data_IF_719120883074
#
_entry.id   IF_719120883074
#
_cell.length_a   1.000
_cell.length_b   1.000
_cell.length_c   1.000
_cell.angle_alpha   90.00
_cell.angle_beta   90.00
_cell.angle_gamma   90.00
#
_symmetry.space_group_name_H-M   'P 1'
#
loop_
_entity.id
_entity.type
_entity.pdbx_description
1 polymer ?
#
# COMPACT_ATOMS: atom_id res chain seq x y z
N UNK A 1 12.09 -3.23 -8.13
CA UNK A 1 12.93 -3.13 -7.64
C UNK A 1 12.44 -4.49 -6.27
N UNK A 2 11.78 -4.41 -5.78
CA UNK A 2 11.43 -5.51 -4.49
C UNK A 2 11.44 -6.86 -4.99
N UNK A 3 11.28 -7.43 -6.06
CA UNK A 3 11.25 -8.66 -6.33
C UNK A 3 12.91 -9.03 -6.25
N UNK A 4 13.61 -8.42 -6.05
CA UNK A 4 15.19 -8.39 -6.21
C UNK A 4 16.09 -8.42 -5.05
N UNK A 5 15.42 -7.60 -4.27
CA UNK A 5 15.61 -7.98 -2.68
C UNK A 5 14.83 -8.73 -1.77
N UNK A 6 13.80 -8.97 -1.92
CA UNK A 6 12.61 -10.13 -1.28
C UNK A 6 12.07 -11.12 -2.15
N UNK A 7 12.20 -11.85 -1.01
CA UNK A 7 11.51 -13.36 -1.77
C UNK A 7 10.34 -13.29 -1.84
N UNK A 8 9.98 -13.98 -3.41
CA UNK A 8 8.87 -13.68 -4.48
C UNK A 8 7.35 -13.73 -3.55
N UNK A 9 7.23 -14.53 -2.50
CA UNK A 9 5.67 -14.87 -1.79
C UNK A 9 5.99 -13.37 -0.36
N UNK A 10 6.29 -12.60 -0.18
CA UNK A 10 6.34 -10.99 0.08
C UNK A 10 6.37 -10.07 -0.53
N UNK A 11 6.74 -10.20 -1.83
CA UNK A 11 6.23 -9.39 -2.91
C UNK A 11 4.54 -8.70 -3.07
N UNK A 12 4.35 -7.77 -2.44
CA UNK A 12 3.47 -6.85 -2.23
C UNK A 12 2.25 -7.70 -3.66
N UNK A 13 1.55 -8.03 -4.05
CA UNK A 13 0.48 -8.38 -4.99
C UNK A 13 -0.29 -7.09 -5.79
N UNK A 14 -0.32 -6.15 -4.53
CA UNK A 14 -1.64 -4.82 -4.85
C UNK A 14 -0.78 -3.64 -4.24
N UNK A 15 -0.58 -2.57 -5.10
CA UNK A 15 -0.01 -0.72 -4.35
C UNK A 15 -0.92 0.04 -4.13
N UNK A 16 -1.23 0.68 -3.06
CA UNK A 16 -2.12 1.74 -3.30
C UNK A 16 -1.48 3.04 -2.85
N UNK A 17 -1.56 4.26 -3.70
CA UNK A 17 -0.93 4.91 -3.60
C UNK A 17 -2.01 6.24 -3.64
N UNK A 18 -1.58 7.11 -2.12
CA UNK A 18 -2.37 8.19 -1.92
C UNK A 18 -1.23 9.22 -1.63
N UNK A 19 -1.78 10.79 -1.90
CA UNK A 19 -1.03 11.79 -1.88
C UNK A 19 -0.68 11.86 -0.53
N UNK A 20 -1.71 11.31 0.88
CA UNK A 20 -1.02 11.42 2.06
C UNK A 20 -0.80 10.04 3.35
N UNK A 21 -0.05 9.64 3.84
CA UNK A 21 -0.29 8.92 5.14
C UNK A 21 -1.07 9.29 6.02
N UNK A 22 -2.44 9.32 6.80
CA UNK A 22 -2.59 9.26 8.12
C UNK A 22 -1.68 8.94 9.07
N UNK A 23 -1.62 9.97 10.18
CA UNK A 23 -1.04 9.37 11.29
C UNK A 23 -1.66 10.02 12.22
N UNK A 24 -1.79 8.92 13.52
CA UNK A 24 -2.29 9.50 14.56
C UNK A 24 -1.63 10.50 14.99
N UNK A 25 -2.23 11.21 16.61
CA UNK A 25 -1.40 12.13 17.00
C UNK A 25 -0.45 12.21 17.26
N UNK A 26 0.04 10.98 17.88
CA UNK A 26 1.53 10.60 18.53
C UNK A 26 2.33 10.87 16.94
N UNK A 27 1.84 10.84 15.95
CA UNK A 27 2.97 10.40 14.82
C UNK A 27 2.76 8.79 14.28
N UNK A 28 2.42 8.29 15.25
CA UNK A 28 2.47 6.36 14.28
C UNK A 28 1.50 6.19 12.91
N UNK A 29 1.68 5.34 12.21
CA UNK A 29 0.75 5.49 10.81
C UNK A 29 -0.76 4.67 11.56
N UNK A 30 -1.32 5.10 10.86
CA UNK A 30 -2.37 4.88 11.45
C UNK A 30 -3.16 3.32 10.59
N UNK A 31 -2.68 2.16 11.29
CA UNK A 31 -3.40 0.81 10.30
C UNK A 31 -4.45 0.75 10.04
N UNK A 32 -5.56 1.44 10.67
CA UNK A 32 -7.26 1.61 10.59
C UNK A 32 -7.52 1.64 9.43
N UNK A 33 -6.62 3.16 9.47
CA UNK A 33 -6.83 3.92 7.72
C UNK A 33 -6.77 3.00 7.12
N UNK A 34 -5.54 2.89 6.90
CA UNK A 34 -4.52 1.92 6.04
C UNK A 34 -5.23 0.79 5.66
N UNK A 35 -6.10 0.02 6.48
CA UNK A 35 -6.96 -1.12 6.12
C UNK A 35 -7.86 -0.36 6.09
N UNK A 36 -8.90 0.38 5.71
CA UNK A 36 -9.81 1.01 5.31
C UNK A 36 -9.67 1.62 3.52
N UNK A 37 -8.72 1.88 3.72
CA UNK A 37 -7.98 2.36 1.89
C UNK A 37 -7.85 1.34 1.26
N UNK A 38 -7.36 0.44 2.10
CA UNK A 38 -7.37 -0.91 1.20
C UNK A 38 -8.48 -1.87 0.78
N UNK A 39 -9.74 -2.07 1.65
CA UNK A 39 -10.82 -2.27 1.61
C UNK A 39 -11.57 -1.03 0.30
N UNK A 40 -11.57 0.23 0.32
CA UNK A 40 -12.64 0.85 -0.45
C UNK A 40 -12.36 0.42 -2.35
N UNK A 41 -11.62 0.12 -2.45
CA UNK A 41 -11.21 -0.81 -4.08
C UNK A 41 -10.49 -2.02 -3.86
N UNK A 42 -11.40 -3.09 -5.04
CA UNK A 42 -10.35 -4.12 -5.39
C UNK A 42 -9.28 -4.19 -5.66
N UNK A 43 -8.04 -4.87 -4.94
CA UNK A 43 -6.61 -4.70 -5.81
C UNK A 43 -6.96 -5.03 -7.36
N UNK A 44 -6.32 -4.36 -8.13
CA UNK A 44 -6.59 -4.26 -9.54
C UNK A 44 -5.07 -5.19 -9.85
N UNK A 45 -5.22 -6.26 -10.71
CA UNK A 45 -4.38 -6.90 -11.70
C UNK A 45 -3.08 -6.34 -11.72
N UNK A 46 -3.52 -5.84 -12.54
CA UNK A 46 -2.11 -4.64 -13.57
C UNK A 46 -2.30 -3.32 -13.12
N UNK A 47 -0.51 -2.98 -12.52
CA UNK A 47 -0.07 -1.78 -11.87
C UNK A 47 0.33 -0.72 -13.00
N UNK A 48 -0.73 0.38 -13.38
CA UNK A 48 0.21 1.37 -14.25
C UNK A 48 0.12 2.33 -13.10
N UNK A 49 1.18 2.62 -12.65
CA UNK A 49 2.00 3.89 -11.75
C UNK A 49 2.06 4.96 -12.97
N UNK A 50 1.25 5.83 -13.05
CA UNK A 50 1.74 6.83 -13.95
C UNK A 50 2.19 7.92 -13.64
N UNK A 51 3.41 8.26 -13.56
CA UNK A 51 4.44 8.88 -13.23
C UNK A 51 4.52 10.23 -12.98
#
# INVERSE_FOLDING_TARGET
YARKEIARYKCPRALWVEPTVKRNPAGKPDYRWAAEIAASRPAADSQEITK
#
